data_IF_680376736763
#
_entry.id   IF_680376736763
#
_cell.length_a   1.000
_cell.length_b   1.000
_cell.length_c   1.000
_cell.angle_alpha   90.00
_cell.angle_beta   90.00
_cell.angle_gamma   90.00
#
_symmetry.space_group_name_H-M   'P 1'
#
loop_
_entity.id
_entity.type
_entity.pdbx_description
1 polymer ?
#
# COMPACT_ATOMS: atom_id res chain seq x y z
N UNK A 1 13.20 -3.01 -2.53
CA UNK A 1 11.68 -2.40 -2.25
C UNK A 1 10.65 -2.54 -3.58
N UNK A 2 9.57 -3.03 -3.10
CA UNK A 2 8.51 -2.75 -3.76
C UNK A 2 7.29 -1.32 -3.32
N UNK A 3 7.55 -0.35 -4.73
CA UNK A 3 6.53 0.86 -4.24
C UNK A 3 5.50 0.59 -4.96
N UNK A 4 4.14 1.06 -4.28
CA UNK A 4 2.69 0.41 -4.48
C UNK A 4 2.47 2.24 -4.57
N UNK A 5 2.17 2.69 -6.18
CA UNK A 5 1.55 4.26 -6.11
C UNK A 5 -0.12 3.92 -6.05
N UNK A 6 -0.70 4.35 -4.97
CA UNK A 6 -2.27 4.16 -5.10
C UNK A 6 -2.91 5.51 -5.54
N UNK A 7 -3.29 5.30 -6.83
CA UNK A 7 -3.97 6.27 -7.15
C UNK A 7 -5.63 6.72 -6.78
N UNK A 8 -5.91 5.76 -5.68
CA UNK A 8 -6.98 6.17 -5.45
C UNK A 8 -8.43 6.69 -5.91
N UNK A 9 -8.42 7.90 -5.77
CA UNK A 9 -10.05 8.72 -6.53
C UNK A 9 -8.92 10.03 -7.27
N UNK A 10 -8.00 10.08 -7.35
CA UNK A 10 -7.49 10.91 -7.67
C UNK A 10 -7.09 10.88 -9.32
N UNK A 11 -8.02 10.15 -10.42
CA UNK A 11 -8.10 9.89 -11.73
C UNK A 11 -9.65 11.06 -11.84
N UNK A 12 -10.61 10.96 -10.92
CA UNK A 12 -11.72 12.11 -11.23
C UNK A 12 -12.33 11.21 -11.91
N UNK A 13 -12.14 10.24 -12.06
CA UNK A 13 -13.02 9.46 -12.90
C UNK A 13 -12.76 9.89 -15.04
N UNK A 14 -11.80 10.49 -14.71
CA UNK A 14 -11.63 10.57 -16.09
C UNK A 14 -10.43 9.64 -16.56
N UNK A 15 -10.40 9.33 -18.11
CA UNK A 15 -9.39 8.25 -18.63
C UNK A 15 -8.26 9.07 -18.98
N UNK A 16 -8.48 10.24 -19.32
CA UNK A 16 -7.09 10.95 -19.65
C UNK A 16 -6.36 10.98 -18.95
N UNK A 17 -6.61 11.59 -17.67
CA UNK A 17 -5.93 12.09 -16.29
C UNK A 17 -5.72 10.31 -15.85
N UNK A 18 -6.13 9.72 -16.18
CA UNK A 18 -5.67 7.87 -15.91
C UNK A 18 -4.90 7.53 -16.44
N UNK A 19 -4.90 7.49 -18.06
CA UNK A 19 -3.28 7.56 -18.36
C UNK A 19 -1.89 8.18 -18.32
N UNK A 20 -2.07 9.22 -17.88
CA UNK A 20 -0.80 10.14 -17.14
C UNK A 20 -0.53 9.89 -15.95
N UNK A 21 -1.69 9.60 -15.26
CA UNK A 21 -1.15 8.94 -13.74
C UNK A 21 -0.78 7.56 -13.82
N UNK A 22 -1.06 6.58 -14.72
CA UNK A 22 -0.04 5.47 -14.90
C UNK A 22 1.51 5.83 -15.60
N UNK A 23 1.56 6.67 -16.68
CA UNK A 23 2.41 6.60 -17.11
C UNK A 23 3.51 7.54 -16.18
N UNK A 24 3.26 8.06 -15.61
CA UNK A 24 3.70 8.84 -14.37
C UNK A 24 4.48 7.84 -13.40
N UNK A 25 3.22 7.36 -13.00
CA UNK A 25 3.56 6.22 -11.62
C UNK A 25 4.43 5.26 -12.31
N UNK A 26 4.57 4.56 -13.56
CA UNK A 26 5.52 3.39 -14.11
C UNK A 26 7.31 4.18 -13.76
N UNK A 27 7.44 5.27 -13.86
CA UNK A 27 9.08 5.42 -14.16
C UNK A 27 9.39 5.29 -12.80
N UNK A 28 8.73 4.94 -11.95
CA UNK A 28 9.83 4.75 -10.39
C UNK A 28 8.57 3.91 -9.66
N UNK A 29 7.38 3.52 -9.72
CA UNK A 29 6.72 2.64 -8.86
C UNK A 29 7.05 1.36 -9.54
N UNK A 30 6.25 0.02 -8.88
CA UNK A 30 6.84 -1.13 -9.24
C UNK A 30 5.02 -1.63 -9.66
N UNK A 31 4.06 -1.16 -9.20
CA UNK A 31 2.58 -1.40 -9.20
C UNK A 31 1.87 0.03 -9.12
N UNK A 32 0.88 -0.06 -9.98
CA UNK A 32 -0.15 1.06 -10.00
C UNK A 32 -1.29 0.12 -9.33
N UNK A 33 -1.98 0.90 -8.76
CA UNK A 33 -3.01 0.67 -7.95
C UNK A 33 -4.04 1.62 -7.94
N UNK A 34 -5.41 1.15 -8.37
CA UNK A 34 -6.72 2.03 -8.21
C UNK A 34 -7.53 1.47 -7.01
N UNK A 35 -8.84 1.47 -6.95
CA UNK A 35 -9.63 1.29 -5.81
C UNK A 35 -10.81 0.47 -6.80
N UNK A 36 -11.37 -0.29 -7.27
CA UNK A 36 -12.94 -0.70 -7.53
C UNK A 36 -14.41 -0.20 -6.63
N UNK A 37 -14.33 0.51 -7.18
CA UNK A 37 -15.59 1.51 -6.48
C UNK A 37 -16.58 0.78 -7.16
N UNK A 38 -17.98 0.49 -6.31
CA UNK A 38 -19.36 0.06 -6.45
C UNK A 38 -20.27 0.43 -5.94
N UNK A 39 -20.38 1.46 -6.36
CA UNK A 39 -21.05 2.66 -5.53
C UNK A 39 -22.55 1.61 -5.05
N UNK A 40 -23.40 0.88 -5.86
CA UNK A 40 -24.33 -0.01 -5.11
C UNK A 40 -23.96 -0.93 -4.35
N UNK A 41 -22.80 -0.96 -3.75
CA UNK A 41 -22.22 -2.00 -2.74
C UNK A 41 -22.09 -1.00 -1.45
N UNK A 42 -22.56 0.11 -1.21
CA UNK A 42 -22.34 0.93 -0.26
C UNK A 42 -23.46 0.83 0.59
N UNK A 43 -23.59 0.52 2.12
CA UNK A 43 -24.79 0.29 2.91
C UNK A 43 -24.70 1.24 3.58
N UNK A 44 -26.25 1.89 3.40
CA UNK A 44 -26.79 2.62 4.40
C UNK A 44 -26.64 1.73 5.70
N UNK A 45 -26.45 3.23 6.56
CA UNK A 45 -26.66 2.95 8.56
C UNK A 45 -26.75 4.42 8.53
N UNK A 46 -27.92 3.92 9.93
CA UNK A 46 -28.31 4.98 10.16
C UNK A 46 -27.58 6.11 11.17
N UNK A 47 -26.69 5.16 11.87
CA UNK A 47 -25.08 5.87 12.62
C UNK A 47 -24.51 6.68 12.07
N UNK A 48 -24.54 6.63 10.39
CA UNK A 48 -23.81 7.21 9.90
C UNK A 48 -23.86 8.49 9.20
N UNK A 49 -25.71 8.88 9.26
CA UNK A 49 -26.10 9.79 8.37
C UNK A 49 -25.08 11.42 8.91
N UNK A 50 -24.87 11.19 10.02
CA UNK A 50 -24.39 12.98 10.47
C UNK A 50 -23.31 12.82 10.15
N UNK A 51 -22.39 11.61 10.44
CA UNK A 51 -21.29 11.71 10.31
C UNK A 51 -20.98 11.50 8.46
N UNK A 52 -21.31 11.16 7.73
CA UNK A 52 -21.06 10.70 6.03
C UNK A 52 -22.81 10.58 5.55
N UNK A 53 -23.13 11.12 5.51
CA UNK A 53 -24.60 10.97 4.76
C UNK A 53 -24.89 10.38 3.52
N UNK A 54 -25.86 9.38 3.29
CA UNK A 54 -25.53 7.89 2.37
C UNK A 54 -25.84 9.13 0.74
N UNK A 55 -26.73 9.81 1.06
CA UNK A 55 -27.28 10.06 -0.58
C UNK A 55 -25.90 10.51 -1.33
N UNK A 56 -25.32 11.85 -0.50
CA UNK A 56 -23.90 12.78 -1.41
C UNK A 56 -23.06 11.25 -1.44
N UNK A 57 -22.77 10.49 -0.10
CA UNK A 57 -21.63 9.75 -0.54
C UNK A 57 -21.72 8.43 -1.65
N UNK A 58 -23.01 8.01 -1.47
CA UNK A 58 -23.22 7.43 -2.55
C UNK A 58 -23.55 8.34 -4.41
N UNK A 59 -23.96 9.13 -4.78
CA UNK A 59 -23.51 10.49 -5.63
C UNK A 59 -21.61 10.78 -5.98
N UNK A 60 -21.12 10.38 -4.71
CA UNK A 60 -19.72 10.77 -4.93
C UNK A 60 -18.99 9.56 -5.61
N UNK A 61 -19.17 9.02 -4.98
CA UNK A 61 -18.71 7.12 -5.50
C UNK A 61 -19.41 7.03 -6.58
N UNK A 62 -20.31 7.17 -6.82
CA UNK A 62 -20.76 7.07 -8.45
C UNK A 62 -19.84 7.64 -9.57
N UNK A 63 -19.43 9.10 -8.95
CA UNK A 63 -19.25 9.94 -10.28
C UNK A 63 -17.33 9.62 -9.99
N UNK A 64 -17.12 8.66 -9.36
CA UNK A 64 -16.00 7.90 -9.56
C UNK A 64 -15.29 6.58 -9.84
N UNK A 65 -16.47 5.82 -9.94
CA UNK A 65 -16.89 4.39 -10.30
C UNK A 65 -16.27 4.03 -11.48
N UNK A 66 -15.40 3.31 -11.60
CA UNK A 66 -14.90 3.24 -13.52
C UNK A 66 -15.74 1.96 -13.71
N UNK A 67 -15.98 1.90 -14.84
CA UNK A 67 -16.86 0.80 -15.69
C UNK A 67 -15.93 -0.58 -15.77
N UNK A 68 -16.21 -1.51 -16.32
CA UNK A 68 -15.35 -2.51 -16.35
C UNK A 68 -14.33 -2.72 -17.52
N UNK A 69 -14.65 -1.72 -18.83
CA UNK A 69 -14.46 -1.48 -19.68
C UNK A 69 -12.92 -0.24 -19.43
N UNK A 70 -13.07 0.26 -17.93
CA UNK A 70 -12.54 1.41 -18.15
C UNK A 70 -11.19 0.60 -17.18
N UNK A 71 -11.81 -0.15 -16.11
CA UNK A 71 -10.45 -0.87 -15.39
C UNK A 71 -9.68 -2.04 -16.50
N UNK A 72 -10.69 -2.32 -16.88
CA UNK A 72 -9.73 -3.43 -18.61
C UNK A 72 -8.94 -1.96 -19.16
N UNK A 73 -9.32 -1.19 -19.32
CA UNK A 73 -8.50 -0.08 -20.07
C UNK A 73 -7.06 0.50 -19.27
N UNK A 74 -7.69 0.58 -17.57
CA UNK A 74 -6.72 0.34 -16.61
C UNK A 74 -5.63 -0.46 -16.53
N UNK A 75 -5.92 -1.81 -16.50
CA UNK A 75 -4.95 -2.81 -17.30
C UNK A 75 -3.96 -2.68 -18.14
N UNK A 76 -4.58 -1.93 -19.68
CA UNK A 76 -3.75 -2.73 -20.52
C UNK A 76 -3.13 -0.94 -20.95
N UNK A 77 -3.08 0.03 -19.97
CA UNK A 77 -2.21 0.90 -19.99
C UNK A 77 -1.12 0.31 -18.61
N UNK A 78 -1.29 -0.18 -17.82
CA UNK A 78 -0.16 -0.78 -17.21
C UNK A 78 0.69 -1.60 -17.97
N UNK A 79 -0.24 -2.14 -18.55
CA UNK A 79 1.05 -3.13 -19.51
C UNK A 79 1.69 -2.66 -20.28
N UNK A 80 0.92 -1.48 -21.17
CA UNK A 80 1.59 -0.56 -21.98
C UNK A 80 3.37 0.14 -21.34
N UNK A 81 2.36 0.18 -20.13
CA UNK A 81 3.82 1.50 -19.43
C UNK A 81 4.62 0.03 -18.60
N UNK A 82 4.27 -0.88 -18.51
CA UNK A 82 5.86 -2.25 -17.87
C UNK A 82 5.54 -1.67 -16.77
N UNK A 83 3.91 -1.81 -15.63
CA UNK A 83 3.90 -1.83 -14.66
C UNK A 83 2.81 -2.68 -14.18
N UNK A 84 2.85 -3.34 -13.29
CA UNK A 84 1.96 -4.09 -12.11
C UNK A 84 0.71 -3.54 -11.78
N UNK A 85 -0.50 -3.69 -12.54
CA UNK A 85 -1.56 -3.59 -12.01
C UNK A 85 -2.59 -4.58 -11.05
N UNK A 86 -3.07 -3.12 -9.96
CA UNK A 86 -3.38 -3.78 -8.79
C UNK A 86 -4.91 -3.32 -8.14
N UNK A 87 -5.26 -3.68 -8.19
CA UNK A 87 -6.78 -2.60 -7.54
C UNK A 87 -7.39 -3.43 -5.75
N UNK A 88 -7.93 -2.74 -5.24
CA UNK A 88 -8.22 -2.20 -3.75
C UNK A 88 -10.33 -3.27 -3.98
N UNK A 89 -10.30 -3.96 -3.80
CA UNK A 89 -11.87 -4.64 -3.33
C UNK A 89 -12.16 -4.01 -1.55
N UNK A 90 -13.50 -3.89 -1.79
CA UNK A 90 -14.23 -3.70 -0.74
C UNK A 90 -15.36 -4.31 -0.30
N UNK A 91 -15.49 -5.19 -0.98
CA UNK A 91 -16.96 -6.24 -0.80
C UNK A 91 -16.04 -7.53 -1.34
N UNK A 92 -16.70 -8.59 -0.58
CA UNK A 92 -16.35 -10.00 -1.24
C UNK A 92 -17.47 -10.23 -2.74
N UNK A 93 -18.27 -9.60 -3.16
CA UNK A 93 -19.41 -9.31 -4.64
C UNK A 93 -18.57 -8.91 -5.22
N UNK A 94 -17.20 -8.35 -5.07
CA UNK A 94 -16.79 -7.87 -6.48
C UNK A 94 -15.51 -8.72 -6.80
N UNK A 95 -15.26 -10.16 -6.19
CA UNK A 95 -14.07 -11.09 -6.58
C UNK A 95 -14.40 -11.12 -7.65
N UNK A 96 -16.03 -11.75 -8.38
CA UNK A 96 -15.86 -12.31 -9.68
C UNK A 96 -15.16 -11.40 -11.22
N UNK A 97 -16.10 -9.79 -10.81
CA UNK A 97 -15.28 -8.61 -11.47
C UNK A 97 -13.92 -8.91 -11.39
N UNK A 98 -12.87 -8.65 -10.36
CA UNK A 98 -11.53 -9.29 -10.04
C UNK A 98 -10.78 -10.22 -10.73
N UNK A 99 -11.47 -11.35 -10.57
CA UNK A 99 -10.89 -12.54 -11.69
C UNK A 99 -11.21 -12.18 -12.74
N UNK A 100 -12.28 -11.99 -13.55
CA UNK A 100 -13.14 -11.39 -14.72
C UNK A 100 -12.02 -10.54 -15.23
N UNK A 101 -11.48 -9.38 -14.47
CA UNK A 101 -10.64 -8.80 -15.40
C UNK A 101 -9.00 -9.19 -15.28
N UNK A 102 -8.90 -10.50 -14.89
CA UNK A 102 -7.71 -10.52 -14.81
C UNK A 102 -6.49 -10.68 -13.86
N UNK A 103 -6.56 -9.48 -12.76
CA UNK A 103 -5.69 -9.18 -11.68
C UNK A 103 -4.93 -9.67 -11.02
N UNK A 104 -3.96 -9.57 -11.20
CA UNK A 104 -3.09 -10.97 -10.19
C UNK A 104 -2.44 -9.59 -8.51
N UNK A 105 -2.67 -9.13 -8.22
CA UNK A 105 -2.62 -8.48 -7.25
C UNK A 105 -3.59 -7.43 -6.89
N UNK A 106 -4.10 -8.71 -5.61
CA UNK A 106 -5.21 -8.10 -4.64
C UNK A 106 -4.69 -7.06 -3.58
N UNK A 107 -5.15 -5.68 -3.03
CA UNK A 107 -5.44 -5.38 -1.95
C UNK A 107 -6.79 -4.83 -1.40
N UNK A 108 -6.40 -5.75 0.44
CA UNK A 108 -7.84 -5.60 0.85
C UNK A 108 -7.60 -4.57 2.24
N UNK A 109 -8.40 -3.70 2.11
CA UNK A 109 -7.86 -2.65 3.48
C UNK A 109 -8.74 -3.17 5.15
N UNK A 110 -7.84 -2.83 6.02
CA UNK A 110 -7.80 -3.48 7.46
C UNK A 110 -9.63 -3.73 7.49
N UNK A 111 -10.13 -2.64 7.57
CA UNK A 111 -11.84 -2.64 7.93
C UNK A 111 -12.56 -3.73 7.17
N UNK A 112 -12.03 -3.58 6.15
CA UNK A 112 -13.06 -4.33 4.96
C UNK A 112 -12.47 -5.71 5.11
N UNK A 113 -11.55 -6.51 5.59
CA UNK A 113 -11.27 -7.28 5.99
C UNK A 113 -11.83 -8.51 6.62
N UNK A 114 -12.95 -8.08 7.38
CA UNK A 114 -13.87 -8.92 8.16
C UNK A 114 -15.04 -9.08 7.10
N UNK A 115 -15.22 -8.25 6.37
CA UNK A 115 -16.26 -8.83 5.23
C UNK A 115 -15.93 -9.67 4.62
N UNK A 116 -14.55 -10.24 3.99
CA UNK A 116 -14.07 -11.29 3.51
C UNK A 116 -13.84 -12.47 4.66
N UNK A 117 -14.98 -13.19 4.49
CA UNK A 117 -15.24 -14.88 4.78
C UNK A 117 -13.77 -15.92 4.60
N UNK A 118 -13.12 -15.31 4.99
CA UNK A 118 -11.85 -16.87 4.92
C UNK A 118 -11.99 -17.57 4.42
N UNK A 119 -13.01 -18.46 5.21
CA UNK A 119 -13.77 -19.96 4.45
C UNK A 119 -14.39 -19.97 3.13
N UNK A 120 -14.78 -19.24 3.21
CA UNK A 120 -15.57 -19.06 1.87
C UNK A 120 -15.38 -18.40 0.08
N UNK A 121 -15.59 -16.65 0.36
CA UNK A 121 -14.74 -15.66 -0.04
C UNK A 121 -13.42 -15.72 -0.71
N UNK A 122 -12.41 -15.78 0.01
CA UNK A 122 -10.99 -16.18 -0.20
C UNK A 122 -10.80 -17.05 -1.39
N UNK A 123 -11.25 -18.06 -0.86
CA UNK A 123 -10.74 -19.23 -1.90
C UNK A 123 -10.98 -18.82 -3.57
N UNK A 124 -12.05 -18.22 -3.95
CA UNK A 124 -12.47 -17.77 -5.30
C UNK A 124 -11.52 -17.05 -5.64
N UNK A 125 -10.85 -16.09 -4.78
CA UNK A 125 -9.30 -15.37 -5.85
C UNK A 125 -8.99 -16.27 -6.15
N UNK A 126 -8.59 -15.38 -7.54
CA UNK A 126 -7.72 -15.78 -8.76
C UNK A 126 -6.70 -15.26 -8.45
N UNK A 127 -5.53 -14.92 -7.57
CA UNK A 127 -4.26 -13.80 -8.01
C UNK A 127 -2.98 -14.76 -6.97
N UNK A 128 -1.63 -13.91 -7.49
CA UNK A 128 -0.84 -14.46 -6.86
C UNK A 128 -0.43 -13.89 -5.93
N UNK A 129 -1.26 -12.71 -5.49
CA UNK A 129 -0.69 -12.04 -4.32
C UNK A 129 -1.43 -11.09 -3.49
N UNK A 130 -2.03 -11.64 -1.90
CA UNK A 130 -2.94 -10.88 -1.57
C UNK A 130 -2.00 -9.45 -0.66
N UNK A 131 -2.37 -8.22 -0.44
CA UNK A 131 -2.01 -7.17 0.18
C UNK A 131 -2.82 -7.01 1.39
N UNK A 132 -3.03 -6.72 2.54
CA UNK A 132 -4.15 -6.36 3.28
C UNK A 132 -3.40 -5.66 4.36
N UNK A 133 -3.85 -4.15 4.81
CA UNK A 133 -3.40 -3.73 5.88
C UNK A 133 -4.16 -3.96 7.42
N UNK A 134 -3.28 -4.01 8.19
CA UNK A 134 -3.84 -3.91 9.67
C UNK A 134 -4.51 -2.56 10.14
N UNK A 135 -4.84 -1.15 9.91
CA UNK A 135 -5.82 -0.39 9.56
C UNK A 135 -6.87 -1.26 10.60
N UNK A 136 -7.66 -0.55 11.74
CA UNK A 136 -8.79 -0.50 12.01
C UNK A 136 -8.76 -2.45 12.71
N UNK A 137 -7.39 -3.72 12.48
CA UNK A 137 -7.78 -4.17 13.01
C UNK A 137 -7.22 -4.28 14.32
N UNK A 138 -7.83 -5.42 15.45
CA UNK A 138 -7.29 -5.63 16.42
C UNK A 138 -5.85 -7.24 16.58
N UNK A 139 -5.05 -6.85 17.72
CA UNK A 139 -3.89 -8.01 17.15
C UNK A 139 -4.43 -9.59 17.62
N UNK A 140 -5.93 -10.08 17.96
CA UNK A 140 -6.69 -11.19 17.67
C UNK A 140 -6.99 -11.24 16.05
N UNK A 141 -7.30 -9.96 15.77
CA UNK A 141 -7.93 -10.67 14.06
C UNK A 141 -6.93 -10.65 13.17
N UNK A 142 -5.67 -9.41 13.26
CA UNK A 142 -4.40 -9.30 12.57
C UNK A 142 -4.05 -11.62 13.02
N UNK A 143 -3.99 -11.84 13.66
CA UNK A 143 -3.56 -13.37 14.02
C UNK A 143 -4.48 -14.08 13.37
N UNK A 144 -5.69 -13.94 13.40
CA UNK A 144 -6.59 -14.92 12.52
C UNK A 144 -6.62 -14.64 11.14
N UNK A 145 -6.25 -13.18 10.65
CA UNK A 145 -6.16 -13.57 9.27
C UNK A 145 -4.84 -13.79 8.45
N UNK A 146 -3.82 -13.79 9.40
CA UNK A 146 -1.92 -14.78 9.26
C UNK A 146 -2.31 -15.85 8.76
N UNK A 147 -3.25 -16.09 10.12
CA UNK A 147 -3.23 -18.46 9.78
C UNK A 147 -4.20 -18.50 8.93
N UNK A 148 -5.28 -17.70 9.01
CA UNK A 148 -6.47 -18.18 7.61
C UNK A 148 -5.75 -18.40 6.17
N UNK A 149 -4.64 -16.86 5.79
CA UNK A 149 -3.85 -16.73 4.79
C UNK A 149 -3.27 -17.94 4.39
N UNK A 150 -2.39 -18.29 5.66
CA UNK A 150 -1.52 -18.95 5.22
C UNK A 150 -2.18 -20.68 5.08
N UNK A 151 -3.32 -21.15 6.17
CA UNK A 151 -3.83 -22.39 5.90
C UNK A 151 -4.89 -22.47 4.07
N UNK A 152 -5.15 -21.41 4.02
CA UNK A 152 -5.76 -21.03 2.35
C UNK A 152 -3.87 -21.47 1.62
N UNK A 153 -2.89 -21.12 1.42
CA UNK A 153 -1.84 -21.51 0.94
C UNK A 153 -1.74 -19.78 -0.08
N UNK A 154 -2.37 -19.10 0.53
CA UNK A 154 -2.26 -17.95 -0.64
C UNK A 154 -0.72 -17.29 -0.09
N UNK A 155 -0.17 -16.37 -0.84
CA UNK A 155 0.98 -15.74 -0.69
C UNK A 155 0.52 -13.98 -0.47
N UNK A 156 0.76 -13.48 0.80
CA UNK A 156 0.25 -12.40 1.18
C UNK A 156 1.26 -11.62 1.48
N UNK A 157 1.34 -10.18 1.74
CA UNK A 157 1.88 -9.11 2.45
C UNK A 157 1.21 -8.33 3.24
N UNK A 158 1.33 -8.28 4.90
CA UNK A 158 0.58 -7.08 5.57
C UNK A 158 1.81 -6.00 5.02
N UNK A 159 0.43 -4.96 4.91
CA UNK A 159 0.85 -3.36 5.38
C UNK A 159 0.53 -2.58 6.76
N UNK A 160 1.66 -2.36 7.55
CA UNK A 160 1.40 -1.46 8.62
C UNK A 160 0.93 -0.44 8.13
N UNK A 161 -0.44 0.17 8.75
CA UNK A 161 -0.94 1.37 8.41
C UNK A 161 -1.61 1.96 9.63
N UNK A 162 -1.56 3.05 9.24
CA UNK A 162 -2.20 4.06 10.49
C UNK A 162 -3.29 4.71 10.07
N UNK A 163 -4.46 4.89 9.90
CA UNK A 163 -5.34 5.07 9.32
C UNK A 163 -6.07 6.60 9.73
N UNK A 164 -5.03 7.67 9.48
CA UNK A 164 -5.46 8.86 10.04
C UNK A 164 -4.79 10.12 8.87
N UNK A 165 -5.59 10.49 7.97
CA UNK A 165 -5.43 11.74 6.96
C UNK A 165 -5.25 12.86 7.50
N UNK A 166 -4.16 13.95 7.49
CA UNK A 166 -2.70 13.22 7.11
C UNK A 166 -2.37 12.06 8.61
N UNK A 167 -1.65 11.02 8.60
CA UNK A 167 -1.14 10.76 9.72
C UNK A 167 0.35 11.70 10.32
N UNK A 168 -0.02 11.84 11.43
CA UNK A 168 1.18 12.47 12.26
C UNK A 168 2.34 12.02 12.46
N UNK A 169 3.23 12.09 12.78
CA UNK A 169 4.47 11.16 12.80
C UNK A 169 4.78 10.26 14.05
N UNK A 170 4.32 11.05 15.43
CA UNK A 170 4.12 10.16 16.66
C UNK A 170 3.02 8.83 15.95
N UNK A 171 1.99 8.88 15.46
CA UNK A 171 1.10 8.39 14.99
C UNK A 171 1.33 7.35 14.00
N UNK A 172 2.68 7.32 13.27
CA UNK A 172 2.92 6.17 12.08
C UNK A 172 3.17 4.83 12.34
N UNK A 173 3.50 5.01 13.92
CA UNK A 173 3.76 3.52 14.35
C UNK A 173 4.69 2.42 14.04
N UNK A 174 6.23 3.38 13.52
CA UNK A 174 6.92 2.45 12.54
C UNK A 174 7.60 1.08 13.26
N UNK A 175 7.33 1.28 14.55
CA UNK A 175 7.77 0.41 15.17
C UNK A 175 7.52 -0.86 15.18
N UNK A 176 6.09 -0.79 14.86
CA UNK A 176 5.19 -2.09 14.85
C UNK A 176 6.22 -3.02 13.24
N UNK A 177 6.52 -2.43 12.14
CA UNK A 177 6.86 -3.20 11.34
C UNK A 177 7.95 -4.17 11.80
N UNK A 178 8.85 -4.08 12.52
CA UNK A 178 9.69 -5.01 12.81
C UNK A 178 9.24 -5.72 13.60
N UNK A 179 8.21 -5.18 14.23
CA UNK A 179 7.57 -6.02 15.56
C UNK A 179 6.76 -7.24 15.24
N UNK A 180 5.58 -7.10 14.35
CA UNK A 180 4.48 -7.71 13.76
C UNK A 180 5.31 -8.82 12.59
N UNK A 181 6.45 -8.40 12.12
CA UNK A 181 7.14 -9.18 10.82
C UNK A 181 7.38 -10.81 11.66
N UNK A 182 7.92 -10.21 12.83
CA UNK A 182 8.38 -11.00 14.25
C UNK A 182 7.16 -11.70 14.69
N UNK A 183 6.51 -11.25 15.45
CA UNK A 183 5.20 -11.83 16.37
C UNK A 183 4.33 -12.68 15.64
N UNK A 184 4.32 -12.09 13.95
CA UNK A 184 3.21 -12.98 13.52
C UNK A 184 4.22 -14.26 12.34
N UNK A 185 5.32 -14.02 12.24
CA UNK A 185 6.23 -14.87 11.79
C UNK A 185 5.50 -14.79 9.68
N UNK A 186 5.92 -13.47 9.50
CA UNK A 186 5.16 -12.40 8.39
C UNK A 186 6.69 -13.28 7.12
N UNK A 187 6.44 -13.67 6.04
CA UNK A 187 7.36 -13.56 5.15
C UNK A 187 7.76 -12.43 4.38
N UNK A 188 6.47 -11.31 4.56
CA UNK A 188 6.83 -9.97 3.76
C UNK A 188 5.98 -9.20 4.59
N UNK A 189 6.44 -7.72 5.31
CA UNK A 189 5.93 -6.58 5.89
C UNK A 189 5.95 -5.71 5.02
N UNK A 190 4.93 -4.75 5.05
CA UNK A 190 4.99 -3.57 4.07
C UNK A 190 4.63 -2.14 4.88
N UNK A 191 4.60 -0.72 4.27
CA UNK A 191 3.77 0.22 4.86
C UNK A 191 3.06 0.50 4.03
N UNK A 192 1.77 1.16 4.55
CA UNK A 192 0.72 1.85 3.94
C UNK A 192 0.61 3.50 4.46
N UNK A 193 1.72 4.06 4.08
CA UNK A 193 1.53 5.69 4.68
C UNK A 193 0.77 6.74 4.24
N UNK A 194 0.09 7.29 5.14
CA UNK A 194 -1.09 8.86 4.75
C UNK A 194 -0.09 9.69 5.42
N UNK A 195 0.68 9.82 5.69
CA UNK A 195 1.50 11.14 6.26
C UNK A 195 1.70 12.23 4.84
N UNK A 196 1.70 13.91 5.46
CA UNK A 196 1.79 14.81 4.52
C UNK A 196 2.98 15.06 4.26
N UNK A 197 3.60 14.89 2.94
CA UNK A 197 5.07 14.80 1.87
C UNK A 197 5.41 15.97 2.27
N UNK A 198 4.40 16.91 1.85
CA UNK A 198 4.70 18.69 2.00
C UNK A 198 5.54 18.71 3.01
N UNK A 199 4.40 18.29 4.53
CA UNK A 199 5.44 18.51 5.88
C UNK A 199 6.32 18.23 6.07
N UNK A 200 6.48 16.44 6.08
CA UNK A 200 7.53 15.80 6.64
C UNK A 200 8.85 15.87 5.82
N UNK A 201 8.34 15.97 4.49
CA UNK A 201 9.75 15.66 3.77
C UNK A 201 10.17 14.39 2.99
N UNK A 202 9.47 13.62 3.17
CA UNK A 202 9.09 12.13 2.99
C UNK A 202 9.78 10.94 4.04
N UNK A 203 9.96 11.84 5.84
CA UNK A 203 10.39 11.22 6.43
C UNK A 203 10.01 9.81 6.96
N UNK A 204 8.73 9.66 7.30
CA UNK A 204 7.71 8.75 7.67
C UNK A 204 7.70 7.76 6.31
N UNK A 205 7.85 7.81 5.25
CA UNK A 205 8.20 6.22 4.37
C UNK A 205 9.40 5.94 4.37
N UNK A 206 10.94 7.11 4.58
CA UNK A 206 11.76 7.07 4.59
C UNK A 206 12.60 5.87 5.98
N UNK A 207 11.97 6.39 7.20
CA UNK A 207 11.57 5.44 8.23
C UNK A 207 11.14 4.08 7.93
N UNK A 208 9.88 4.13 7.51
CA UNK A 208 9.52 2.76 7.24
C UNK A 208 10.46 2.12 6.59
N UNK A 209 10.76 2.31 5.51
CA UNK A 209 11.74 1.21 4.95
C UNK A 209 13.35 1.51 6.02
N UNK A 210 13.83 1.95 6.37
CA UNK A 210 15.06 2.00 7.33
C UNK A 210 14.22 0.86 8.11
N UNK A 211 13.13 0.90 8.94
CA UNK A 211 12.46 -0.12 10.09
C UNK A 211 12.05 -1.56 9.31
N UNK A 212 12.24 -1.69 7.79
CA UNK A 212 12.59 -3.08 7.79
C UNK A 212 11.31 -3.38 6.58
N UNK A 213 10.09 -2.19 6.59
CA UNK A 213 8.93 -2.43 5.13
C UNK A 213 9.70 -2.61 3.86
N UNK A 214 9.65 -3.86 3.22
CA UNK A 214 9.68 -4.37 1.97
C UNK A 214 8.79 -4.03 0.75
N UNK A 215 8.00 -3.09 1.32
CA UNK A 215 7.34 -3.19 0.25
C UNK A 215 6.47 -1.58 0.96
N UNK A 216 5.94 -0.53 0.12
CA UNK A 216 5.84 1.10 0.52
C UNK A 216 4.30 1.23 -0.21
N UNK A 217 3.40 1.25 0.20
CA UNK A 217 2.19 2.03 -0.72
C UNK A 217 2.04 3.56 -0.06
N UNK A 218 1.97 4.19 -0.92
CA UNK A 218 1.43 5.97 -1.19
C UNK A 218 0.65 6.12 -2.19
N UNK A 219 -0.28 7.01 -1.65
CA UNK A 219 -0.91 8.19 -2.79
C UNK A 219 -0.44 8.55 -3.22
N UNK A 220 -0.60 8.59 -4.85
CA UNK A 220 0.27 9.58 -5.96
C UNK A 220 -0.82 10.15 -6.54
N UNK A 221 -0.34 11.68 -7.06
CA UNK A 221 -0.71 12.01 -8.23
C UNK A 221 0.02 12.46 -8.72
N UNK A 222 -0.46 13.41 -10.10
CA UNK A 222 0.09 14.72 -11.01
C UNK A 222 -0.47 15.88 -10.61
N UNK A 223 -1.47 16.22 -9.60
CA UNK A 223 -2.17 17.23 -9.84
C UNK A 223 -1.53 17.59 -8.45
N UNK A 224 -1.69 19.17 -8.71
CA UNK A 224 -1.49 19.82 -7.49
C UNK A 224 -2.18 19.32 -5.84
N UNK A 225 -1.57 19.37 -5.12
CA UNK A 225 -2.01 18.93 -3.47
C UNK A 225 -3.73 19.64 -3.08
N UNK A 226 -4.11 20.74 -3.95
CA UNK A 226 -5.31 20.91 -3.27
C UNK A 226 -6.27 20.86 -4.89
N UNK A 227 -6.12 19.86 -5.72
CA UNK A 227 -6.84 19.54 -6.93
C UNK A 227 -7.80 18.08 -6.44
N UNK A 228 -7.25 17.48 -5.94
CA UNK A 228 -8.03 16.04 -5.14
C UNK A 228 -7.88 16.17 -3.69
N UNK A 229 -8.71 15.31 -3.38
CA UNK A 229 -9.35 14.67 -2.75
C UNK A 229 -7.84 14.14 -1.38
N UNK A 230 -7.32 13.38 -2.16
CA UNK A 230 -6.17 12.62 -1.41
C UNK A 230 -4.91 13.43 -1.07
N UNK A 231 -4.44 14.59 -1.91
CA UNK A 231 -3.56 15.15 -2.26
C UNK A 231 -2.33 15.36 -1.65
N UNK A 232 -3.14 16.08 -0.07
CA UNK A 232 -2.29 16.21 1.31
C UNK A 232 -1.55 15.20 1.50
N UNK A 233 -2.10 13.86 0.82
CA UNK A 233 -1.27 12.41 1.39
C UNK A 233 -0.17 12.09 0.38
N UNK A 234 -1.04 12.10 -1.38
CA UNK A 234 -0.30 12.27 -2.09
C UNK A 234 0.82 12.74 -2.22
N UNK A 235 2.26 11.83 -2.83
CA UNK A 235 3.37 12.13 -3.46
C UNK A 235 3.33 12.03 -4.81
N UNK A 236 4.43 13.33 -5.50
CA UNK A 236 4.49 13.42 -6.64
C UNK A 236 5.23 12.14 -7.53
N UNK A 237 5.72 12.42 -8.86
CA UNK A 237 6.48 11.82 -9.61
C UNK A 237 8.13 11.87 -8.90
N UNK A 238 8.09 12.57 -8.76
CA UNK A 238 9.51 13.40 -8.22
C UNK A 238 10.13 12.63 -6.61
N UNK A 239 8.97 12.76 -6.04
CA UNK A 239 9.25 12.00 -5.05
C UNK A 239 9.16 10.76 -4.83
N UNK A 240 8.30 10.07 -5.81
CA UNK A 240 8.21 8.67 -5.65
C UNK A 240 9.72 7.93 -6.26
N UNK A 241 10.05 8.72 -7.13
CA UNK A 241 11.66 8.58 -7.65
C UNK A 241 12.53 8.47 -6.29
N UNK A 242 12.53 9.58 -5.77
CA UNK A 242 13.48 9.73 -4.50
C UNK A 242 13.10 8.79 -3.45
N UNK A 243 12.31 8.41 -3.22
CA UNK A 243 11.85 6.81 -2.06
C UNK A 243 12.85 5.81 -2.95
N UNK A 244 12.27 5.63 -4.33
CA UNK A 244 12.97 4.16 -5.00
C UNK A 244 14.59 4.34 -4.77
N UNK A 245 15.28 5.81 -4.82
CA UNK A 245 16.33 5.98 -4.60
C UNK A 245 16.95 6.01 -3.68
N UNK A 246 15.87 5.99 -2.66
CA UNK A 246 16.34 5.98 -0.72
C UNK A 246 16.51 4.26 -0.96
N UNK A 247 15.58 3.83 -1.59
CA UNK A 247 15.52 2.59 -0.94
C UNK A 247 16.42 1.48 -1.64
N UNK A 248 17.17 2.01 -2.72
CA UNK A 248 18.24 1.19 -3.68
C UNK A 248 19.45 1.15 -2.48
N UNK A 249 19.82 2.63 -1.41
CA UNK A 249 20.72 2.86 -0.60
C UNK A 249 20.24 1.81 0.98
N UNK A 250 19.03 1.63 0.78
CA UNK A 250 19.23 0.79 2.22
C UNK A 250 19.38 -0.69 1.97
N UNK A 251 20.54 -1.20 2.28
CA UNK A 251 20.86 -3.21 2.37
C UNK A 251 20.04 -3.52 3.52
N UNK A 252 18.61 -4.40 3.17
CA UNK A 252 17.87 -4.96 3.76
C UNK A 252 18.08 -6.26 4.34
N UNK A 253 19.01 -6.81 3.71
CA UNK A 253 19.69 -8.32 4.56
C UNK A 253 21.04 -8.15 5.29
N UNK A 254 22.02 -7.19 5.16
CA UNK A 254 23.25 -7.38 5.48
C UNK A 254 24.21 -7.03 6.89
N UNK A 255 23.51 -6.32 7.42
CA UNK A 255 23.66 -5.44 8.94
C UNK A 255 23.66 -5.86 9.81
N UNK A 256 22.60 -7.08 10.10
CA UNK A 256 22.47 -7.36 11.96
C UNK A 256 23.21 -8.77 12.00
N UNK A 257 24.59 -8.94 11.69
CA UNK A 257 25.31 -9.74 12.36
C UNK A 257 26.17 -8.91 13.47
N UNK A 258 26.46 -8.82 13.94
CA UNK A 258 27.02 -8.69 15.45
C UNK A 258 28.39 -8.38 15.17
N UNK A 259 29.01 -9.25 14.20
CA UNK A 259 30.56 -9.50 14.57
C UNK A 259 31.37 -9.47 13.19
N UNK A 260 30.68 -8.55 11.85
CA UNK A 260 31.22 -8.30 10.41
C UNK A 260 31.37 -7.29 10.44
N UNK A 261 32.93 -6.66 10.77
CA UNK A 261 33.18 -5.51 10.28
C UNK A 261 32.94 -5.41 8.50
N UNK A 262 32.98 -4.32 8.15
CA UNK A 262 33.01 -3.44 6.65
C UNK A 262 34.41 -3.66 6.61
N UNK A 263 34.82 -3.62 5.39
CA UNK A 263 36.81 -3.44 5.07
C UNK A 263 37.13 -1.87 5.52
N UNK A 264 36.58 -1.18 5.88
CA UNK A 264 37.50 -0.09 6.37
C UNK A 264 37.29 -0.55 8.04
N UNK A 265 35.98 -1.05 8.72
CA UNK A 265 36.08 -1.30 9.62
C UNK A 265 37.36 -2.15 10.03
N UNK A 266 37.24 -3.04 9.54
CA UNK A 266 38.66 -4.69 9.88
C UNK A 266 40.24 -3.71 9.74
N UNK A 267 40.13 -2.78 8.60
CA UNK A 267 41.24 -1.90 8.23
C UNK A 267 41.46 -1.21 9.95
N UNK A 268 40.88 -0.13 10.11
CA UNK A 268 40.66 0.61 11.45
C UNK A 268 40.79 -0.71 12.23
N UNK A 269 40.09 -1.44 12.39
CA UNK A 269 40.40 -2.46 13.63
C UNK A 269 42.49 -2.85 13.47
N UNK A 270 42.68 -3.19 12.39
CA UNK A 270 43.76 -4.23 12.24
C UNK A 270 45.14 -2.87 12.50
N UNK A 271 44.60 -1.63 12.03
CA UNK A 271 46.04 -1.05 12.10
C UNK A 271 45.68 0.32 13.58
N UNK A 272 44.64 0.69 14.17
CA UNK A 272 44.61 1.61 15.45
C UNK A 272 43.92 0.60 16.40
N UNK A 273 43.55 -0.39 16.47
CA UNK A 273 43.23 -0.97 18.12
C UNK A 273 44.54 -1.48 18.84
N UNK A 274 44.68 -0.75 19.85
CA UNK A 274 46.01 -0.97 20.56
C UNK A 274 47.09 0.18 20.30
N UNK A 275 46.81 1.17 19.71
CA UNK A 275 48.50 2.21 18.88
C UNK A 275 48.67 2.98 20.47
N UNK A 276 47.59 2.85 21.18
CA UNK A 276 47.92 3.92 22.51
C UNK A 276 47.60 3.31 24.00
N UNK A 277 48.05 2.21 23.84
CA UNK A 277 48.17 1.19 24.80
C UNK A 277 49.75 0.94 25.46
#
# INVERSE_FOLDING_TARGET
MRIIAELCQNHNGDKVLLDKLVKAAAESCDIVKIQTILADSLTKREEYESYRPYDQEYERLKGLELSFEDEQYFIELCEKYNVEPMTTLFSPKQIDRFNLLGYKKLKISGYSMKAFDYGKALKDVICDEIFFSNSSMDHPEMKRTVINLKMLGIKFTMLQCTCVYPTPMEKAMLQNIPFLKQELALDSIGYSDHSNPYEDGLLIPKLAIFSGAEVLERHFTILDKDETRDGKVSITPEMAKELKTFSRHIPFQQYWRLNNFNEQQQFNHDYYRGRFE
#
